data_IF_486083851636
#
_entry.id   IF_486083851636
#
_cell.length_a   1.000
_cell.length_b   1.000
_cell.length_c   1.000
_cell.angle_alpha   90.00
_cell.angle_beta   90.00
_cell.angle_gamma   90.00
#
_symmetry.space_group_name_H-M   'P 1'
#
loop_
_entity.id
_entity.type
_entity.pdbx_description
1 polymer ?
#
# COMPACT_ATOMS: atom_id res chain seq x y z
N UNK A 1 19.26 -3.85 -10.90
CA UNK A 1 19.32 -2.27 -11.79
C UNK A 1 19.08 -2.61 -13.31
N UNK A 2 19.98 -3.53 -13.72
CA UNK A 2 19.43 -3.58 -15.35
C UNK A 2 18.36 -4.42 -15.69
N UNK A 3 18.21 -5.22 -14.34
CA UNK A 3 16.66 -6.47 -14.66
C UNK A 3 15.77 -5.68 -14.42
N UNK A 4 15.25 -4.31 -13.75
CA UNK A 4 14.73 -3.43 -13.29
C UNK A 4 14.29 -2.71 -14.74
N UNK A 5 15.45 -2.05 -15.32
CA UNK A 5 15.60 -0.79 -16.46
C UNK A 5 14.83 -1.82 -17.48
N UNK A 6 15.20 -2.95 -18.03
CA UNK A 6 14.44 -3.86 -18.86
C UNK A 6 13.22 -3.71 -18.77
N UNK A 7 12.91 -4.20 -17.61
CA UNK A 7 11.55 -4.90 -17.80
C UNK A 7 10.43 -3.82 -17.21
N UNK A 8 10.71 -2.33 -16.97
CA UNK A 8 10.18 -1.24 -17.13
C UNK A 8 10.30 -0.64 -18.45
N UNK A 9 11.27 -1.06 -19.47
CA UNK A 9 11.54 -0.67 -20.95
C UNK A 9 10.35 -1.66 -21.84
N UNK A 10 9.97 -2.49 -20.88
CA UNK A 10 8.91 -4.00 -21.47
C UNK A 10 7.73 -3.69 -21.39
N UNK A 11 7.38 -2.87 -19.96
CA UNK A 11 6.24 -2.15 -20.24
C UNK A 11 5.77 -0.86 -21.50
N UNK A 12 6.78 -0.40 -22.38
CA UNK A 12 5.94 0.47 -23.45
C UNK A 12 6.35 -0.44 -24.51
N UNK A 13 7.58 -1.30 -24.83
CA UNK A 13 7.91 -1.85 -26.01
C UNK A 13 7.16 -3.14 -26.16
N UNK A 14 6.22 -4.02 -24.80
CA UNK A 14 6.18 -5.42 -25.01
C UNK A 14 4.41 -5.30 -24.43
N UNK A 15 4.25 -4.43 -23.74
CA UNK A 15 3.03 -4.43 -23.17
C UNK A 15 2.94 -5.02 -22.00
N UNK A 16 3.65 -5.99 -21.37
CA UNK A 16 3.80 -6.37 -20.06
C UNK A 16 4.72 -5.87 -18.71
N UNK A 17 3.72 -5.81 -17.73
CA UNK A 17 4.32 -5.62 -16.61
C UNK A 17 5.60 -6.40 -15.88
N UNK A 18 6.33 -5.85 -14.90
CA UNK A 18 7.64 -6.54 -14.13
C UNK A 18 7.60 -8.10 -14.37
N UNK A 19 6.48 -8.59 -13.88
CA UNK A 19 6.79 -10.37 -13.93
C UNK A 19 6.00 -11.03 -14.58
N UNK A 20 6.04 -10.39 -15.65
CA UNK A 20 5.30 -10.86 -17.24
C UNK A 20 4.10 -10.91 -17.53
N UNK A 21 3.51 -10.60 -16.76
CA UNK A 21 2.02 -10.49 -16.70
C UNK A 21 1.62 -9.50 -18.44
N UNK A 22 0.28 -9.89 -18.83
CA UNK A 22 0.13 -8.62 -20.11
C UNK A 22 -0.62 -7.71 -19.23
N UNK A 23 -0.03 -6.53 -20.11
CA UNK A 23 -1.28 -5.59 -19.32
C UNK A 23 -2.60 -5.39 -20.57
N UNK A 24 -3.40 -4.70 -19.88
CA UNK A 24 -5.07 -4.61 -20.33
C UNK A 24 -4.95 -3.01 -20.83
N UNK A 25 -4.66 -3.01 -21.78
CA UNK A 25 -4.70 -1.72 -22.86
C UNK A 25 -5.79 -0.87 -22.89
N UNK A 26 -7.13 -1.72 -22.48
CA UNK A 26 -8.85 -0.93 -22.30
C UNK A 26 -8.42 -0.28 -20.60
N UNK A 27 -7.85 -0.65 -19.98
CA UNK A 27 -7.77 -0.18 -18.11
C UNK A 27 -6.50 0.92 -18.23
N UNK A 28 -5.33 0.31 -18.73
CA UNK A 28 -4.19 0.74 -18.47
C UNK A 28 -3.36 1.53 -19.25
N UNK A 29 -3.94 1.54 -20.55
CA UNK A 29 -3.23 2.05 -22.03
C UNK A 29 -4.15 3.21 -22.40
N UNK A 30 -5.34 3.81 -22.61
CA UNK A 30 -6.09 4.52 -22.81
C UNK A 30 -5.84 5.62 -22.10
N UNK A 31 -4.75 6.28 -20.73
CA UNK A 31 -4.52 7.20 -20.77
C UNK A 31 -2.82 7.52 -21.14
N UNK A 32 -2.43 6.50 -21.47
CA UNK A 32 -1.09 6.34 -21.36
C UNK A 32 -0.40 6.23 -19.95
N UNK A 33 1.14 6.06 -19.81
CA UNK A 33 1.83 5.88 -18.74
C UNK A 33 2.27 7.30 -17.53
N UNK A 34 1.41 8.30 -18.51
CA UNK A 34 2.19 9.52 -17.80
C UNK A 34 1.15 10.05 -16.38
N UNK A 35 2.34 10.50 -15.41
CA UNK A 35 1.61 10.54 -13.96
C UNK A 35 2.05 8.70 -13.70
N UNK A 36 2.09 8.25 -13.60
CA UNK A 36 3.06 6.86 -12.86
C UNK A 36 4.01 7.23 -12.36
N UNK A 37 4.49 6.43 -11.72
CA UNK A 37 6.13 6.60 -11.54
C UNK A 37 6.97 5.25 -10.60
N UNK A 38 7.86 5.32 -10.66
CA UNK A 38 8.72 3.67 -10.30
C UNK A 38 9.75 4.51 -8.93
N UNK A 39 10.23 3.25 -8.45
CA UNK A 39 11.22 3.76 -7.26
C UNK A 39 12.36 2.44 -7.85
N UNK A 40 13.79 2.52 -7.36
CA UNK A 40 14.36 1.30 -6.96
C UNK A 40 14.93 1.68 -5.61
N UNK A 41 14.80 0.76 -4.36
CA UNK A 41 15.00 0.63 -3.28
C UNK A 41 14.34 -0.74 -2.47
N UNK A 42 15.36 -0.88 -1.11
CA UNK A 42 15.18 -1.92 -0.28
C UNK A 42 13.78 -1.22 0.65
N UNK A 43 12.81 -1.74 0.43
CA UNK A 43 11.61 -1.53 1.10
C UNK A 43 11.11 -2.81 2.12
N UNK A 44 11.64 -3.13 2.33
CA UNK A 44 11.29 -4.93 3.33
C UNK A 44 12.43 -4.89 3.89
N UNK A 45 13.53 -4.42 3.52
CA UNK A 45 14.47 -4.31 4.70
C UNK A 45 15.66 -5.81 4.89
N UNK A 46 15.40 -6.93 3.51
CA UNK A 46 15.65 -8.04 3.49
C UNK A 46 17.21 -8.06 2.89
N UNK A 47 17.78 -6.62 2.31
CA UNK A 47 19.35 -6.12 1.63
C UNK A 47 19.22 -6.29 -0.04
N UNK A 48 17.85 -7.04 -0.32
CA UNK A 48 17.72 -6.10 -1.54
C UNK A 48 17.09 -4.82 -2.34
N UNK A 49 17.11 -4.53 -3.50
CA UNK A 49 16.36 -3.50 -4.12
C UNK A 49 15.14 -3.73 -4.81
N UNK A 50 14.36 -3.54 -4.13
CA UNK A 50 13.07 -4.00 -5.14
C UNK A 50 12.59 -2.56 -6.22
N UNK A 51 11.77 -2.59 -7.11
CA UNK A 51 11.33 -1.98 -7.81
C UNK A 51 9.96 -2.19 -7.75
N UNK A 52 9.78 -0.30 -7.19
CA UNK A 52 8.20 -0.02 -6.69
C UNK A 52 7.81 0.64 -8.23
N UNK A 53 6.67 0.02 -8.11
CA UNK A 53 5.60 0.43 -9.41
C UNK A 53 4.51 1.12 -8.94
N UNK A 54 4.64 2.71 -9.31
CA UNK A 54 3.53 3.68 -9.20
C UNK A 54 2.23 4.15 -9.92
N UNK A 55 0.88 3.09 -9.98
CA UNK A 55 0.01 2.61 -11.38
C UNK A 55 -1.31 4.04 -10.93
N UNK A 56 -1.16 5.27 -11.33
CA UNK A 56 -2.55 6.42 -10.52
C UNK A 56 -2.92 6.85 -12.26
N UNK A 57 -2.25 6.43 -12.95
CA UNK A 57 -3.23 7.17 -13.94
C UNK A 57 -4.31 6.28 -14.49
N UNK A 58 -4.70 5.25 -14.35
CA UNK A 58 -5.77 4.73 -14.64
C UNK A 58 -6.81 4.66 -14.03
N UNK A 59 -8.27 3.78 -14.19
CA UNK A 59 -9.33 4.22 -13.48
C UNK A 59 -9.16 4.14 -11.51
N UNK A 60 -9.73 4.46 -10.32
CA UNK A 60 -10.49 4.18 -9.32
C UNK A 60 -10.05 3.00 -9.17
N UNK A 61 -10.52 2.13 -9.76
CA UNK A 61 -10.33 0.38 -9.60
C UNK A 61 -9.06 -0.50 -9.93
N UNK A 62 -8.54 0.41 -11.25
CA UNK A 62 -7.13 0.29 -11.33
C UNK A 62 -6.02 0.88 -11.03
N UNK A 63 -6.37 1.50 -10.18
CA UNK A 63 -4.42 2.58 -9.58
C UNK A 63 -4.12 0.75 -8.68
N UNK A 64 -2.94 1.35 -8.51
CA UNK A 64 -1.97 0.03 -7.83
C UNK A 64 -0.76 0.69 -7.41
N UNK A 65 -0.37 0.32 -6.58
CA UNK A 65 1.25 -0.32 -6.18
C UNK A 65 1.22 -1.19 -5.67
N UNK A 66 3.05 -1.67 -6.75
CA UNK A 66 3.18 -2.85 -6.62
C UNK A 66 4.81 -2.99 -5.82
N UNK A 67 5.26 -3.78 -5.51
CA UNK A 67 6.45 -4.43 -4.81
C UNK A 67 7.10 -5.56 -5.79
N UNK A 68 8.13 -5.28 -6.44
CA UNK A 68 9.37 -6.15 -7.03
C UNK A 68 10.47 -6.99 -6.92
N UNK A 69 10.45 -7.89 -6.52
CA UNK A 69 11.84 -8.14 -6.33
C UNK A 69 12.54 -8.93 -7.35
N UNK A 70 14.12 -9.22 -7.62
CA UNK A 70 14.53 -9.69 -8.67
C UNK A 70 15.31 -10.88 -8.23
N UNK A 71 15.22 -12.11 -8.45
CA UNK A 71 15.98 -13.22 -8.05
C UNK A 71 17.03 -13.30 -9.77
N UNK A 72 18.42 -13.01 -8.95
CA UNK A 72 19.47 -13.51 -9.67
C UNK A 72 20.36 -14.52 -10.04
N UNK A 73 19.70 -15.21 -8.94
CA UNK A 73 20.26 -16.97 -9.41
C UNK A 73 19.22 -17.59 -10.66
N UNK A 74 17.88 -17.15 -10.70
CA UNK A 74 16.54 -17.59 -11.21
C UNK A 74 16.67 -16.06 -13.11
N UNK A 75 17.00 -15.48 -12.30
CA UNK A 75 16.75 -14.41 -13.24
C UNK A 75 15.29 -14.01 -13.59
N UNK A 76 14.15 -14.13 -12.54
CA UNK A 76 12.74 -13.97 -12.74
C UNK A 76 12.42 -12.79 -11.61
N UNK A 77 11.55 -11.87 -12.36
CA UNK A 77 11.30 -10.75 -11.48
C UNK A 77 9.81 -11.27 -11.00
N UNK A 78 9.47 -11.18 -9.43
CA UNK A 78 8.33 -11.16 -8.29
C UNK A 78 7.42 -10.34 -8.10
N UNK A 79 6.36 -10.60 -8.26
CA UNK A 79 5.38 -9.30 -7.48
C UNK A 79 5.29 -10.29 -5.42
N UNK A 80 5.96 -9.07 -4.79
CA UNK A 80 5.42 -9.24 -3.31
C UNK A 80 4.65 -8.89 -2.64
N UNK A 81 4.59 -7.86 -3.54
CA UNK A 81 3.38 -6.69 -2.78
C UNK A 81 2.21 -6.25 -3.87
N UNK A 82 0.63 -6.04 -3.69
CA UNK A 82 0.30 -5.14 -4.70
C UNK A 82 -1.15 -4.78 -4.05
N UNK A 83 -1.28 -3.25 -3.96
CA UNK A 83 -2.60 -2.61 -2.72
C UNK A 83 -2.91 -1.82 -3.14
N UNK A 84 -3.86 -0.69 -3.15
CA UNK A 84 -3.83 0.45 -3.88
C UNK A 84 -2.98 1.98 -3.31
N UNK A 85 -2.18 2.55 -4.32
CA UNK A 85 -1.11 3.40 -4.62
C UNK A 85 -0.60 4.38 -3.58
N UNK A 86 -1.83 4.28 -2.52
CA UNK A 86 -1.57 5.25 -1.64
C UNK A 86 -0.55 4.93 -0.33
N UNK A 87 0.64 4.03 0.09
CA UNK A 87 1.34 3.42 0.57
C UNK A 87 2.73 4.11 1.63
N UNK A 88 2.86 3.75 2.83
CA UNK A 88 4.00 4.51 3.35
C UNK A 88 4.57 3.00 3.72
N UNK A 89 5.91 3.11 3.38
CA UNK A 89 6.75 2.27 4.33
C UNK A 89 7.70 2.29 5.10
N UNK A 90 7.98 1.17 6.12
CA UNK A 90 8.67 1.89 7.48
C UNK A 90 9.85 0.58 7.56
N UNK A 91 11.09 1.06 7.98
CA UNK A 91 12.26 0.42 7.45
C UNK A 91 12.27 -0.93 8.37
N UNK A 92 10.95 -1.41 9.69
CA UNK A 92 10.98 -2.53 10.33
C UNK A 92 9.64 -3.43 9.13
N UNK A 93 9.66 -3.33 8.62
CA UNK A 93 9.00 -4.24 7.39
C UNK A 93 7.97 -4.05 7.71
N UNK A 94 6.97 -2.83 7.46
CA UNK A 94 5.48 -2.83 8.20
C UNK A 94 5.34 -1.45 6.50
N UNK A 95 4.28 -1.99 5.64
CA UNK A 95 3.27 -1.02 4.87
C UNK A 95 2.29 -0.77 5.21
N UNK A 96 1.61 0.63 5.45
CA UNK A 96 0.87 1.54 5.74
C UNK A 96 0.29 1.58 4.53
N UNK A 97 -1.07 0.91 3.98
CA UNK A 97 -1.98 1.01 2.98
C UNK A 97 -3.18 2.05 3.37
N UNK A 98 -2.97 3.52 2.58
CA UNK A 98 -4.68 4.00 2.78
C UNK A 98 -5.61 3.19 1.58
N UNK A 99 -6.96 3.17 2.71
CA UNK A 99 -8.00 2.95 1.09
C UNK A 99 -8.42 3.66 0.04
N UNK A 100 -8.73 3.23 -1.25
CA UNK A 100 -9.16 4.08 -1.99
C UNK A 100 -10.31 4.47 -1.76
N UNK A 101 -11.06 4.57 -0.85
CA UNK A 101 -12.40 5.48 -0.21
C UNK A 101 -12.26 5.20 1.29
N UNK A 102 -12.78 6.43 1.27
CA UNK A 102 -13.20 6.57 3.00
C UNK A 102 -14.57 6.24 3.19
N UNK A 103 -15.02 4.83 3.14
CA UNK A 103 -16.75 4.19 3.58
C UNK A 103 -17.61 4.16 4.61
N UNK A 104 -16.81 4.77 5.64
CA UNK A 104 -16.86 5.14 7.17
C UNK A 104 -17.45 6.39 7.32
N UNK A 105 -18.03 6.73 8.61
CA UNK A 105 -18.30 7.54 9.18
C UNK A 105 -17.35 9.04 9.88
N UNK A 106 -15.94 8.59 9.68
CA UNK A 106 -15.39 9.29 10.01
C UNK A 106 -14.23 9.87 9.03
N UNK A 107 -13.79 11.23 9.56
CA UNK A 107 -13.11 12.03 8.37
C UNK A 107 -11.29 12.38 9.42
N UNK A 108 -11.78 12.24 10.47
CA UNK A 108 -10.22 12.81 11.27
C UNK A 108 -9.15 11.84 11.20
N UNK A 109 -9.67 10.08 10.33
CA UNK A 109 -8.93 9.43 10.58
C UNK A 109 -9.43 8.71 8.80
N UNK A 110 -8.12 9.04 7.75
CA UNK A 110 -8.62 8.06 6.71
C UNK A 110 -8.23 6.61 7.03
N UNK A 111 -8.92 6.04 6.35
CA UNK A 111 -8.95 4.23 6.38
C UNK A 111 -7.57 3.95 6.08
N UNK A 112 -7.44 2.77 6.47
CA UNK A 112 -5.92 2.03 6.03
C UNK A 112 -5.79 0.60 6.60
N UNK A 113 -4.78 -0.40 5.89
CA UNK A 113 -4.58 -1.43 6.44
C UNK A 113 -3.26 -1.38 6.51
N UNK A 114 -2.51 -2.26 7.66
CA UNK A 114 -0.89 -2.46 7.82
C UNK A 114 -1.01 -4.19 7.68
N UNK A 115 0.16 -4.21 6.32
CA UNK A 115 0.99 -5.21 5.78
C UNK A 115 2.25 -5.52 6.42
N UNK A 116 2.81 -6.65 6.82
CA UNK A 116 4.17 -6.74 7.10
C UNK A 116 4.83 -7.45 6.10
N UNK A 117 5.98 -7.65 5.93
CA UNK A 117 6.81 -8.53 5.01
C UNK A 117 7.19 -9.70 5.88
N UNK A 118 7.09 -10.73 5.18
CA UNK A 118 7.06 -11.89 5.63
C UNK A 118 8.55 -12.55 4.98
N UNK A 119 9.86 -12.81 5.43
CA UNK A 119 10.49 -13.48 4.81
C UNK A 119 10.55 -14.74 4.34
N UNK A 120 9.66 -15.81 5.03
CA UNK A 120 9.40 -17.33 4.69
C UNK A 120 8.91 -17.34 3.11
N UNK A 121 7.76 -16.30 3.02
CA UNK A 121 6.97 -16.35 1.86
C UNK A 121 7.52 -15.20 1.09
N UNK A 122 8.57 -14.49 1.25
CA UNK A 122 8.82 -12.95 0.13
C UNK A 122 7.68 -12.42 -0.05
N UNK A 123 6.82 -12.05 0.58
CA UNK A 123 5.45 -11.24 0.18
C UNK A 123 5.25 -10.39 1.35
N UNK A 124 4.34 -9.36 1.19
CA UNK A 124 3.52 -8.57 2.59
C UNK A 124 2.41 -9.28 2.75
N UNK A 125 2.10 -9.33 3.91
CA UNK A 125 1.23 -10.13 4.25
C UNK A 125 -0.18 -9.49 5.60
N UNK A 126 -0.92 -9.33 5.44
CA UNK A 126 -2.47 -8.86 6.16
C UNK A 126 -1.71 -8.74 7.83
N UNK A 127 -2.28 -7.64 8.66
CA UNK A 127 -1.86 -7.99 9.79
C UNK A 127 -3.27 -6.80 10.38
N UNK A 128 -3.99 -6.09 9.79
CA UNK A 128 -4.92 -5.72 10.32
C UNK A 128 -5.26 -4.12 9.68
N UNK A 129 -6.56 -4.08 9.87
CA UNK A 129 -7.05 -2.44 9.24
C UNK A 129 -7.95 -1.84 10.05
N UNK A 130 -7.39 -0.39 9.77
CA UNK A 130 -8.88 0.70 10.75
C UNK A 130 -10.07 1.80 10.00
N UNK A 131 -10.86 1.56 10.55
CA UNK A 131 -11.93 2.89 10.09
C UNK A 131 -12.16 3.23 11.46
N UNK A 132 -12.57 4.91 11.32
CA UNK A 132 -13.21 5.18 12.44
C UNK A 132 -14.96 5.64 11.91
N UNK A 133 -15.04 6.34 13.38
CA UNK A 133 -16.50 7.15 13.19
C UNK A 133 -16.52 8.30 13.95
N UNK A 134 -16.68 9.35 13.34
CA UNK A 134 -16.91 10.72 14.05
C UNK A 134 -18.09 11.42 14.43
N UNK A 135 -18.62 11.02 15.35
CA UNK A 135 -19.94 11.80 16.37
C UNK A 135 -20.28 12.88 15.38
N UNK A 136 -19.38 14.09 15.37
CA UNK A 136 -19.72 15.23 14.74
C UNK A 136 -20.20 15.01 13.17
N UNK A 137 -19.48 14.03 12.72
CA UNK A 137 -19.89 13.82 11.36
C UNK A 137 -21.55 13.07 10.98
N UNK A 138 -21.31 12.50 11.70
CA UNK A 138 -22.93 11.05 12.13
C UNK A 138 -23.10 10.70 13.25
N UNK A 139 -24.39 11.23 14.28
CA UNK A 139 -24.65 11.61 15.04
C UNK A 139 -25.56 10.07 15.57
N UNK A 140 -26.17 9.63 14.14
CA UNK A 140 -27.12 8.66 14.88
C UNK A 140 -26.72 7.20 14.58
N UNK A 141 -26.55 6.67 15.76
CA UNK A 141 -25.85 5.12 16.09
C UNK A 141 -24.36 5.36 16.13
N UNK A 142 -23.97 6.05 16.57
CA UNK A 142 -22.35 6.65 17.17
C UNK A 142 -22.47 5.58 18.45
N UNK A 143 -21.52 5.34 18.59
CA UNK A 143 -21.39 3.51 19.38
C UNK A 143 -21.09 5.05 21.37
N UNK A 144 -21.38 5.37 21.17
CA UNK A 144 -20.96 6.28 22.19
C UNK A 144 -20.68 5.72 23.97
N UNK A 145 -20.41 4.52 23.75
CA UNK A 145 -20.45 3.56 25.28
C UNK A 145 -18.93 3.51 24.99
N UNK A 146 -18.13 3.67 24.08
CA UNK A 146 -16.74 3.04 23.63
C UNK A 146 -16.12 4.58 23.71
N UNK A 147 -16.60 5.74 23.46
CA UNK A 147 -16.03 6.81 23.67
C UNK A 147 -16.08 7.11 24.62
N UNK A 148 -14.94 7.02 25.86
CA UNK A 148 -14.46 7.02 26.81
C UNK A 148 -14.17 8.35 27.41
N UNK A 149 -13.07 8.97 26.51
CA UNK A 149 -12.68 10.18 26.82
C UNK A 149 -13.73 11.33 26.62
N UNK A 150 -14.23 11.17 25.77
CA UNK A 150 -15.89 11.58 25.14
C UNK A 150 -15.54 12.87 23.72
N UNK A 151 -14.25 12.77 23.74
CA UNK A 151 -13.86 13.14 21.84
C UNK A 151 -14.85 13.33 20.82
N UNK A 152 -15.49 12.10 20.71
CA UNK A 152 -16.49 12.01 20.20
C UNK A 152 -15.90 11.18 18.79
N UNK A 153 -15.09 10.78 19.06
CA UNK A 153 -14.20 9.23 18.17
C UNK A 153 -14.24 8.42 18.58
N UNK A 154 -14.75 6.89 17.61
CA UNK A 154 -14.12 5.70 18.09
C UNK A 154 -13.47 5.05 16.39
N UNK A 155 -13.09 3.84 17.10
CA UNK A 155 -11.98 3.32 16.11
C UNK A 155 -12.60 1.62 15.99
N UNK A 156 -13.02 0.95 14.91
CA UNK A 156 -12.90 -0.14 14.32
C UNK A 156 -11.85 -0.68 13.98
N UNK A 157 -11.14 -2.08 14.79
CA UNK A 157 -9.74 -2.57 14.14
C UNK A 157 -10.50 -3.95 13.45
N UNK A 158 -9.99 -4.28 12.87
CA UNK A 158 -10.16 -5.80 11.79
C UNK A 158 -8.95 -6.30 11.85
N UNK A 159 -9.24 -7.68 12.31
CA UNK A 159 -8.02 -8.45 12.27
C UNK A 159 -7.76 -9.75 11.32
N UNK A 160 -9.43 -9.35 10.52
CA UNK A 160 -9.20 -10.25 9.50
C UNK A 160 -9.25 -9.73 7.76
N UNK A 161 -8.38 -9.78 6.76
CA UNK A 161 -8.58 -9.11 5.45
C UNK A 161 -9.70 -8.96 4.77
N UNK A 162 -11.15 -9.60 5.27
CA UNK A 162 -12.25 -9.81 4.71
C UNK A 162 -13.31 -9.25 5.57
N UNK A 163 -12.53 -8.07 6.48
CA UNK A 163 -13.11 -7.40 7.53
C UNK A 163 -14.56 -7.57 8.31
N UNK A 164 -14.72 -9.41 8.19
CA UNK A 164 -15.90 -9.88 8.74
C UNK A 164 -16.35 -9.62 10.23
N UNK A 165 -15.48 -8.95 11.07
CA UNK A 165 -15.70 -8.40 12.28
C UNK A 165 -15.00 -7.04 12.71
N UNK A 166 -14.75 -7.00 13.20
CA UNK A 166 -14.02 -5.67 14.29
C UNK A 166 -14.54 -5.36 15.78
N UNK A 167 -13.40 -4.84 16.23
CA UNK A 167 -13.15 -4.50 17.89
C UNK A 167 -13.16 -3.22 17.73
N UNK A 168 -14.53 -2.53 18.31
CA UNK A 168 -14.54 -1.41 18.55
C UNK A 168 -13.66 -0.53 19.87
N UNK A 169 -12.78 0.80 19.82
CA UNK A 169 -12.15 1.09 20.70
C UNK A 169 -12.52 2.16 20.54
N UNK A 170 -11.92 3.03 21.86
CA UNK A 170 -11.48 4.73 22.13
C UNK A 170 -9.93 4.90 21.79
N UNK A 171 -9.80 5.75 21.74
CA UNK A 171 -8.50 6.62 21.08
C UNK A 171 -6.83 6.08 21.66
N UNK A 172 -7.16 5.91 22.89
CA UNK A 172 -6.00 4.73 23.93
C UNK A 172 -5.43 3.94 22.79
N UNK A 173 -6.51 2.78 23.02
CA UNK A 173 -6.75 1.20 22.36
C UNK A 173 -6.39 1.59 21.02
N UNK A 174 -6.66 2.32 20.26
CA UNK A 174 -6.07 2.27 18.98
C UNK A 174 -4.84 2.87 18.67
N UNK A 175 -3.98 3.88 19.61
CA UNK A 175 -2.83 4.10 19.46
C UNK A 175 -2.42 2.88 19.76
N UNK A 176 -2.56 2.37 21.19
CA UNK A 176 -1.56 1.03 21.42
C UNK A 176 -1.73 0.08 20.28
N UNK A 177 -2.92 -0.34 19.41
CA UNK A 177 -2.97 -1.07 18.19
C UNK A 177 -1.75 -0.79 17.23
N UNK A 178 -1.72 0.40 16.84
CA UNK A 178 -1.13 0.88 16.01
C UNK A 178 0.48 0.96 16.64
N UNK A 179 0.50 1.21 17.62
CA UNK A 179 1.69 1.19 17.94
C UNK A 179 2.70 -0.07 18.17
N UNK A 180 1.92 -1.07 18.11
CA UNK A 180 2.12 -2.75 18.02
C UNK A 180 2.89 -2.82 16.82
N UNK A 181 2.12 -2.09 15.62
CA UNK A 181 3.07 -2.54 14.65
C UNK A 181 4.30 -1.59 14.25
N UNK A 182 4.04 0.10 14.53
CA UNK A 182 5.41 0.98 13.97
C UNK A 182 6.10 1.01 15.01
N UNK A 183 5.91 0.53 16.54
CA UNK A 183 7.29 1.20 17.25
C UNK A 183 8.67 0.63 17.06
N UNK A 184 9.65 1.55 16.96
CA UNK A 184 10.61 0.88 16.34
C UNK A 184 10.90 1.53 14.65
N UNK A 185 10.26 1.35 14.00
CA UNK A 185 9.84 1.45 12.69
C UNK A 185 10.33 3.06 11.94
N UNK A 186 10.59 3.93 11.35
CA UNK A 186 11.03 4.90 10.75
C UNK A 186 10.21 4.90 9.27
N UNK A 187 9.83 5.95 8.91
CA UNK A 187 8.93 6.07 7.10
C UNK A 187 9.99 6.18 6.48
N UNK A 188 10.30 5.16 5.42
CA UNK A 188 10.97 5.27 4.26
C UNK A 188 11.00 6.34 3.38
N UNK A 189 12.06 7.10 3.30
CA UNK A 189 11.54 8.46 1.85
C UNK A 189 11.41 7.16 0.34
N UNK A 190 11.12 7.30 -0.25
CA UNK A 190 11.11 6.97 -1.40
C UNK A 190 11.58 8.47 -2.15
N UNK A 191 12.80 8.38 -3.22
CA UNK A 191 12.89 9.07 -4.08
C UNK A 191 12.10 8.44 -5.63
N UNK A 192 10.71 8.73 -6.04
CA UNK A 192 9.98 8.39 -6.86
C UNK A 192 10.67 8.89 -8.34
N UNK A 193 10.58 8.49 -9.41
CA UNK A 193 11.12 8.99 -10.71
C UNK A 193 9.71 8.54 -12.05
N UNK A 194 9.93 9.73 -12.41
CA UNK A 194 8.11 9.70 -13.54
C UNK A 194 8.97 8.34 -14.04
N UNK A 195 7.22 7.53 -14.65
CA UNK A 195 7.62 6.24 -15.25
C UNK A 195 7.41 7.11 -17.17
N UNK A 196 8.33 6.75 -17.67
CA UNK A 196 8.53 7.57 -19.02
C UNK A 196 9.63 6.84 -19.80
N UNK A 197 10.11 6.53 -21.13
CA UNK A 197 11.29 6.28 -21.82
C UNK A 197 12.69 6.99 -21.65
N UNK A 198 12.50 8.16 -21.11
CA UNK A 198 13.51 8.82 -20.41
C UNK A 198 14.46 8.40 -19.28
N UNK A 199 13.30 8.62 -18.15
CA UNK A 199 13.80 7.72 -17.16
C UNK A 199 14.02 6.00 -16.88
N UNK A 200 13.41 5.72 -17.75
CA UNK A 200 13.59 4.20 -17.30
C UNK A 200 14.97 3.71 -17.79
N UNK A 201 15.76 4.73 -18.44
CA UNK A 201 16.84 4.18 -19.01
C UNK A 201 18.33 4.73 -17.92
N UNK A 202 17.94 3.80 -16.93
CA UNK A 202 18.94 3.94 -16.02
C UNK A 202 20.57 4.15 -16.18
#
# INVERSE_FOLDING_TARGET
MEAYSAALEAIFSQNIWPDGKEIDEGEYKAGGFSGNKFAVCDVDGDGREELLLNVTSASMAGMFESVYDYDPDTGTITEEFRAFPMITYYDNGIAKCEWSHNQGHGAKLWPFTLYEYDSDTDTYVYRGSVDSWDRDLAAEGFPSEYDADGDGTVYFLYDDENMTDSTTVDGEEYQQWLDSFLTGGEEIRIEWKDLNEETIKM
#
